data_IF_957407357400
#
_entry.id   IF_957407357400
#
_cell.length_a   1.000
_cell.length_b   1.000
_cell.length_c   1.000
_cell.angle_alpha   90.00
_cell.angle_beta   90.00
_cell.angle_gamma   90.00
#
_symmetry.space_group_name_H-M   'P 1'
#
loop_
_entity.id
_entity.type
_entity.pdbx_description
1 polymer ?
#
# COMPACT_ATOMS: atom_id res chain seq x y z
N UNK A 1 1.48 15.41 1.90
CA UNK A 1 1.27 14.08 1.85
C UNK A 1 0.91 13.08 3.19
N UNK A 2 0.27 13.12 3.82
CA UNK A 2 -0.17 12.14 5.09
C UNK A 2 1.11 11.35 5.36
N UNK A 3 2.07 11.91 5.67
CA UNK A 3 2.76 10.78 6.65
C UNK A 3 2.43 9.86 7.25
N UNK A 4 1.19 10.40 8.12
CA UNK A 4 0.92 9.73 9.17
C UNK A 4 -0.17 8.25 8.64
N UNK A 5 -0.60 8.12 7.33
CA UNK A 5 -1.44 6.75 7.20
C UNK A 5 -1.08 5.68 6.67
N UNK A 6 0.61 6.30 5.90
CA UNK A 6 2.23 5.41 5.96
C UNK A 6 2.47 4.70 7.07
N UNK A 7 3.03 5.63 8.26
CA UNK A 7 3.04 5.31 9.20
C UNK A 7 2.15 4.34 9.98
N UNK A 8 0.90 4.20 9.79
CA UNK A 8 -0.29 3.77 10.27
C UNK A 8 -0.27 2.25 9.39
N UNK A 9 0.16 2.34 8.08
CA UNK A 9 0.16 0.90 7.53
C UNK A 9 1.39 0.11 8.09
N UNK A 10 2.40 0.83 7.96
CA UNK A 10 3.66 0.49 8.59
C UNK A 10 3.58 -0.28 9.64
N UNK A 11 3.05 0.62 11.11
CA UNK A 11 3.05 0.05 12.17
C UNK A 11 2.08 -1.11 12.06
N UNK A 12 0.84 -1.86 11.52
CA UNK A 12 0.07 -2.67 11.35
C UNK A 12 0.94 -3.48 11.06
N UNK A 13 2.14 -3.76 10.06
CA UNK A 13 2.94 -4.84 9.55
C UNK A 13 3.46 -5.23 10.50
N UNK A 14 4.36 -4.29 10.61
CA UNK A 14 5.67 -4.60 12.29
C UNK A 14 4.74 -5.07 13.54
N UNK A 15 3.79 -4.93 13.95
CA UNK A 15 2.98 -5.11 15.15
C UNK A 15 2.26 -6.91 14.80
N UNK A 16 1.99 -7.09 13.28
CA UNK A 16 1.73 -8.46 13.09
C UNK A 16 2.98 -9.20 12.78
N UNK A 17 4.03 -8.96 12.28
CA UNK A 17 5.28 -9.53 12.55
C UNK A 17 5.56 -9.52 13.55
N UNK A 18 5.53 -8.76 15.05
CA UNK A 18 5.93 -8.62 16.25
C UNK A 18 5.08 -9.81 17.09
N UNK A 19 4.12 -10.01 16.26
CA UNK A 19 2.63 -10.57 16.72
C UNK A 19 3.07 -12.20 16.82
N UNK A 20 3.97 -12.58 15.29
CA UNK A 20 4.33 -13.98 15.58
C UNK A 20 5.58 -14.39 16.44
N UNK A 21 6.37 -12.99 16.35
CA UNK A 21 7.80 -13.98 17.50
C UNK A 21 7.39 -13.46 18.97
N UNK A 22 6.38 -13.07 19.55
CA UNK A 22 5.80 -13.02 20.97
C UNK A 22 4.25 -13.15 20.43
N UNK A 23 3.77 -13.37 21.82
CA UNK A 23 2.21 -13.30 22.44
C UNK A 23 1.48 -12.12 22.46
N UNK A 24 0.84 -11.64 21.86
CA UNK A 24 0.32 -10.64 22.15
C UNK A 24 -0.69 -11.01 23.25
N UNK A 25 -1.35 -9.69 24.41
CA UNK A 25 -2.36 -9.65 25.44
C UNK A 25 -3.54 -9.95 24.65
N UNK A 26 -4.27 -10.71 25.60
CA UNK A 26 -6.12 -10.72 24.82
C UNK A 26 -6.22 -11.22 23.26
N UNK A 27 -4.95 -12.36 22.66
CA UNK A 27 -5.32 -12.74 21.74
C UNK A 27 -5.17 -11.86 20.50
N UNK A 28 -4.77 -10.59 20.63
CA UNK A 28 -4.76 -9.55 20.32
C UNK A 28 -3.82 -9.66 18.37
N UNK A 29 -3.22 -10.95 18.69
CA UNK A 29 -2.39 -11.07 17.59
C UNK A 29 -2.68 -11.55 15.88
N UNK A 30 -4.01 -12.89 16.13
CA UNK A 30 -4.39 -13.16 15.16
C UNK A 30 -5.21 -12.15 14.58
N UNK A 31 -5.37 -10.95 15.34
CA UNK A 31 -6.53 -10.16 14.73
C UNK A 31 -6.02 -8.79 13.78
N UNK A 32 -4.10 -8.90 14.82
CA UNK A 32 -3.44 -8.19 14.06
C UNK A 32 -2.52 -8.55 12.58
N UNK A 33 -2.78 -10.06 12.48
CA UNK A 33 -2.72 -10.94 11.35
C UNK A 33 -3.44 -10.30 10.14
N UNK A 34 -4.70 -10.93 10.61
CA UNK A 34 -6.28 -10.69 9.59
C UNK A 34 -5.77 -9.13 9.36
N UNK A 35 -6.01 -8.69 9.74
CA UNK A 35 -5.81 -7.24 9.50
C UNK A 35 -4.95 -6.74 8.45
N UNK A 36 -2.79 -7.43 8.55
CA UNK A 36 -2.10 -6.75 8.13
C UNK A 36 -2.44 -7.75 6.98
N UNK A 37 -3.34 -8.91 6.71
CA UNK A 37 -3.79 -9.78 4.84
C UNK A 37 -4.68 -9.22 4.20
N UNK A 38 -5.97 -8.65 5.32
CA UNK A 38 -6.82 -7.85 4.55
C UNK A 38 -6.02 -6.43 4.04
N UNK A 39 -5.59 -6.10 4.98
CA UNK A 39 -5.08 -4.44 4.07
C UNK A 39 -3.98 -4.95 2.79
N UNK A 40 -3.29 -6.20 2.60
CA UNK A 40 -2.56 -6.60 1.62
C UNK A 40 -3.12 -6.87 0.68
N UNK A 41 -4.48 -7.77 0.82
CA UNK A 41 -5.51 -8.07 -0.32
C UNK A 41 -6.19 -6.65 -0.51
N UNK A 42 -6.52 -5.77 0.01
CA UNK A 42 -7.04 -4.66 -0.86
C UNK A 42 -6.13 -4.04 -1.64
N UNK A 43 -4.93 -3.64 -1.05
CA UNK A 43 -4.07 -3.02 -1.60
C UNK A 43 -3.61 -3.78 -3.07
N UNK A 44 -3.69 -4.82 -2.94
CA UNK A 44 -3.46 -5.94 -4.17
C UNK A 44 -4.84 -5.58 -5.24
N UNK A 45 -5.82 -5.73 -4.90
CA UNK A 45 -7.17 -5.31 -5.29
C UNK A 45 -7.34 -4.19 -6.00
N UNK A 46 -7.09 -2.79 -5.45
CA UNK A 46 -6.36 -1.19 -5.67
C UNK A 46 -5.33 -1.80 -7.24
N UNK A 47 -4.06 -1.88 -6.55
CA UNK A 47 -2.96 -2.39 -7.51
C UNK A 47 -4.26 -3.00 -8.65
N UNK A 48 -4.35 -3.78 -8.90
CA UNK A 48 -5.03 -4.30 -10.00
C UNK A 48 -6.18 -4.06 -10.93
N UNK A 49 -6.68 -3.18 -9.73
CA UNK A 49 -7.34 -2.01 -10.89
C UNK A 49 -7.36 -0.43 -10.89
N UNK A 50 -6.04 -0.14 -10.77
CA UNK A 50 -5.40 0.90 -11.46
C UNK A 50 -4.20 0.07 -12.44
N UNK A 51 -3.65 -0.88 -12.30
CA UNK A 51 -2.50 -1.59 -12.92
C UNK A 51 -2.59 -1.11 -14.46
N UNK A 52 -3.97 -1.83 -15.30
CA UNK A 52 -4.78 -1.14 -16.29
C UNK A 52 -4.25 -0.19 -16.84
N UNK A 53 -4.72 0.93 -16.15
CA UNK A 53 -4.19 2.42 -16.22
C UNK A 53 -2.66 2.82 -16.43
N UNK A 54 -2.02 2.12 -15.48
CA UNK A 54 -0.21 1.94 -15.03
C UNK A 54 0.34 1.17 -16.34
N UNK A 55 -0.04 0.41 -16.85
CA UNK A 55 0.56 -0.37 -17.85
C UNK A 55 0.93 0.25 -19.31
N UNK A 56 0.17 1.28 -19.44
CA UNK A 56 0.31 2.31 -19.85
C UNK A 56 1.61 3.50 -20.15
N UNK A 57 2.24 3.58 -18.69
CA UNK A 57 3.73 4.43 -18.29
C UNK A 57 4.75 3.82 -18.55
N UNK A 58 6.14 4.54 -18.92
CA UNK A 58 7.11 4.27 -19.32
C UNK A 58 8.26 4.21 -18.25
N UNK A 59 7.85 2.74 -17.22
CA UNK A 59 8.83 3.35 -15.93
C UNK A 59 9.39 1.85 -15.14
N UNK A 60 10.31 1.86 -14.18
CA UNK A 60 10.40 0.60 -13.60
C UNK A 60 8.93 0.47 -12.42
N UNK A 61 8.08 -0.76 -13.56
CA UNK A 61 6.95 -1.35 -13.09
C UNK A 61 6.58 -1.89 -11.31
N UNK A 62 7.82 -2.54 -11.61
CA UNK A 62 8.13 -2.94 -10.06
C UNK A 62 8.61 -2.07 -8.97
N UNK A 63 9.21 -1.21 -9.05
CA UNK A 63 9.20 -0.22 -7.71
C UNK A 63 7.85 -0.20 -7.44
N UNK A 64 6.65 0.78 -8.45
CA UNK A 64 5.66 1.25 -8.32
C UNK A 64 4.58 -0.33 -7.71
N UNK A 65 4.80 -1.41 -8.02
CA UNK A 65 4.17 -2.24 -7.53
C UNK A 65 4.98 -2.28 -6.24
N UNK A 66 5.90 -2.73 -5.60
CA UNK A 66 6.21 -2.77 -4.14
C UNK A 66 5.45 -1.74 -3.39
N UNK A 67 5.64 -0.88 -3.77
CA UNK A 67 5.34 0.52 -2.68
C UNK A 67 3.71 1.10 -2.79
N UNK A 68 3.16 0.23 -3.95
CA UNK A 68 1.56 0.23 -3.71
C UNK A 68 0.95 -0.83 -2.88
N UNK A 69 1.90 -2.09 -3.16
CA UNK A 69 1.21 -3.33 -2.21
C UNK A 69 1.31 -2.43 -0.90
N UNK A 70 2.47 -1.73 -0.33
CA UNK A 70 2.92 -1.84 1.24
C UNK A 70 1.81 -0.54 1.11
N UNK A 71 1.43 0.76 0.14
CA UNK A 71 1.03 1.75 0.44
C UNK A 71 -0.53 2.25 -0.22
N UNK A 72 -0.88 1.75 -0.50
CA UNK A 72 -1.98 1.22 -1.39
C UNK A 72 -2.06 2.78 -2.60
N UNK A 73 -3.63 3.39 -2.97
CA UNK A 73 -3.48 4.50 -3.81
C UNK A 73 -2.59 5.61 -3.76
N UNK A 74 -1.96 5.87 -2.30
CA UNK A 74 -1.66 6.74 -1.84
C UNK A 74 0.07 7.11 -2.84
N UNK A 75 0.33 5.79 -3.46
CA UNK A 75 1.43 6.19 -4.89
C UNK A 75 1.10 6.49 -5.50
N UNK A 76 0.12 5.78 -6.38
CA UNK A 76 -0.14 6.23 -7.79
C UNK A 76 -0.88 7.18 -8.49
N UNK A 77 -1.45 7.93 -7.16
CA UNK A 77 -1.99 9.30 -7.68
C UNK A 77 -0.91 10.70 -7.66
N UNK A 78 0.32 10.32 -6.64
CA UNK A 78 1.67 11.72 -6.89
C UNK A 78 1.84 11.60 -8.54
N UNK A 79 2.15 9.99 -8.49
CA UNK A 79 2.47 10.11 -10.54
C UNK A 79 1.34 9.94 -11.53
N UNK A 80 0.45 9.84 -11.09
CA UNK A 80 -0.97 10.39 -12.20
C UNK A 80 -0.73 12.19 -12.04
N UNK A 81 -0.57 12.51 -11.12
CA UNK A 81 -0.36 14.41 -10.75
C UNK A 81 0.76 14.48 -11.73
N UNK A 82 1.52 14.19 -11.32
CA UNK A 82 3.07 14.19 -12.26
C UNK A 82 3.08 14.54 -13.30
N UNK A 83 2.68 13.35 -14.32
CA UNK A 83 2.83 13.29 -15.44
C UNK A 83 1.15 13.80 -16.35
N UNK A 84 0.30 14.13 -15.58
CA UNK A 84 -0.78 14.46 -16.18
C UNK A 84 -0.01 16.20 -16.83
N UNK A 85 -0.60 15.76 -18.61
CA UNK A 85 0.44 17.08 -19.25
C UNK A 85 -0.30 18.15 -18.85
N UNK A 86 0.29 19.08 -18.52
CA UNK A 86 0.23 20.36 -18.37
C UNK A 86 -1.45 20.79 -19.39
N UNK A 87 -2.46 20.74 -19.35
CA UNK A 87 -3.20 21.22 -19.90
C UNK A 87 -2.99 22.74 -20.38
N UNK A 88 -2.58 22.58 -22.03
CA UNK A 88 -2.18 24.15 -22.57
C UNK A 88 -3.47 24.78 -22.72
N UNK A 89 -3.82 25.25 -21.72
CA UNK A 89 -4.23 26.48 -22.53
C UNK A 89 -4.07 28.14 -22.00
#
# INVERSE_FOLDING_TARGET
MNNILKAGCAAIYILALASLLWPFPAGAGPVLQTLAVALIVVHALEMLFVFKHIKSYPGPLLVSIVLSLLFGLLHWLPLAKANRPAANT
#
